data_IF_774412126512
#
_entry.id   IF_774412126512
#
_cell.length_a   1.000
_cell.length_b   1.000
_cell.length_c   1.000
_cell.angle_alpha   90.00
_cell.angle_beta   90.00
_cell.angle_gamma   90.00
#
_symmetry.space_group_name_H-M   'P 1'
#
loop_
_entity.id
_entity.type
_entity.pdbx_description
1 polymer ?
#
# COMPACT_ATOMS: atom_id res chain seq x y z
N UNK A 1 1.30 -5.13 18.62
CA UNK A 1 -0.36 -3.97 18.91
C UNK A 1 -1.37 -4.42 18.10
N UNK A 2 -2.34 -3.93 18.33
CA UNK A 2 -3.71 -4.91 17.37
C UNK A 2 -3.90 -3.80 16.52
N UNK A 3 -3.37 -3.98 15.65
CA UNK A 3 -3.81 -2.58 14.49
C UNK A 3 -5.41 -2.20 14.17
N UNK A 4 -6.06 -2.78 14.79
CA UNK A 4 -8.01 -2.61 14.65
C UNK A 4 -8.13 -1.59 15.89
N UNK A 5 -7.07 -1.24 16.83
CA UNK A 5 -7.60 -0.83 18.24
C UNK A 5 -6.78 0.32 17.89
N UNK A 6 -5.57 0.52 16.76
CA UNK A 6 -5.04 2.29 17.17
C UNK A 6 -6.08 2.85 15.96
N UNK A 7 -6.58 2.06 14.64
CA UNK A 7 -7.73 2.64 13.90
C UNK A 7 -8.62 3.16 14.95
N UNK A 8 -9.41 2.54 15.91
CA UNK A 8 -10.07 2.94 16.14
C UNK A 8 -9.89 4.50 17.34
N UNK A 9 -8.75 3.78 17.91
CA UNK A 9 -8.21 4.97 18.50
C UNK A 9 -8.16 6.63 18.05
N UNK A 10 -7.41 6.33 16.62
CA UNK A 10 -7.04 7.13 15.27
C UNK A 10 -8.29 7.83 15.33
N UNK A 11 -9.19 6.83 14.66
CA UNK A 11 -10.69 7.93 14.54
C UNK A 11 -11.48 8.32 15.84
N UNK A 12 -11.20 7.76 16.67
CA UNK A 12 -11.56 8.61 17.82
C UNK A 12 -11.08 10.04 18.17
N UNK A 13 -9.96 10.54 17.65
CA UNK A 13 -9.35 11.54 17.84
C UNK A 13 -8.14 11.35 18.90
N UNK A 14 -7.92 10.23 19.76
CA UNK A 14 -7.19 9.73 20.94
C UNK A 14 -5.93 9.13 20.47
N UNK A 15 -6.03 8.51 19.30
CA UNK A 15 -4.48 7.53 19.24
C UNK A 15 -3.33 8.74 17.91
N UNK A 16 -2.26 8.39 18.22
CA UNK A 16 -1.10 8.66 17.07
C UNK A 16 -1.46 8.85 15.74
N UNK A 17 -1.76 9.63 15.35
CA UNK A 17 -2.06 9.67 13.55
C UNK A 17 -0.31 8.86 12.81
N UNK A 18 -0.45 7.70 13.13
CA UNK A 18 0.81 7.46 12.03
C UNK A 18 0.34 6.66 10.83
N UNK A 19 1.36 6.71 10.02
CA UNK A 19 1.28 6.13 8.55
C UNK A 19 0.82 4.99 8.48
N UNK A 20 -0.23 4.04 7.89
CA UNK A 20 -0.37 2.95 7.75
C UNK A 20 0.57 2.34 6.20
N UNK A 21 1.53 1.22 6.28
CA UNK A 21 1.78 0.67 5.49
C UNK A 21 1.64 -0.63 5.28
N UNK A 22 1.41 -0.81 3.85
CA UNK A 22 1.37 -2.04 2.90
C UNK A 22 2.14 -2.78 2.53
N UNK A 23 2.90 -3.81 2.45
CA UNK A 23 3.77 -4.47 1.50
C UNK A 23 2.88 -5.38 0.49
N UNK A 24 2.58 -5.13 -0.79
CA UNK A 24 2.21 -5.97 -1.82
C UNK A 24 3.55 -6.46 -2.69
N UNK A 25 3.15 -7.76 -2.51
CA UNK A 25 4.12 -8.51 -3.61
C UNK A 25 3.67 -9.39 -4.90
N UNK A 26 4.20 -8.70 -5.32
CA UNK A 26 3.60 -8.82 -7.06
C UNK A 26 4.44 -10.25 -7.62
N UNK A 27 3.38 -10.98 -8.42
CA UNK A 27 3.04 -12.53 -9.12
C UNK A 27 4.45 -12.26 -10.22
N UNK A 28 4.58 -11.31 -10.23
CA UNK A 28 6.26 -10.95 -11.51
C UNK A 28 6.71 -9.87 -11.38
N UNK A 29 8.08 -9.72 -12.01
CA UNK A 29 9.05 -8.68 -12.12
C UNK A 29 8.00 -7.32 -12.04
N UNK A 30 8.31 -6.55 -11.96
CA UNK A 30 7.79 -5.00 -12.27
C UNK A 30 8.95 -4.04 -12.12
N UNK A 31 8.60 -2.76 -12.23
CA UNK A 31 9.16 -1.67 -12.77
C UNK A 31 8.34 -0.49 -12.45
N UNK A 32 9.26 0.46 -11.75
CA UNK A 32 8.57 2.12 -11.88
C UNK A 32 7.28 2.15 -12.36
N UNK A 33 8.05 2.24 -14.33
CA UNK A 33 7.09 2.84 -15.17
C UNK A 33 6.28 1.65 -15.33
N UNK A 34 6.20 0.52 -15.04
CA UNK A 34 5.10 -0.25 -15.32
C UNK A 34 3.87 -0.32 -13.96
N UNK A 35 4.64 0.25 -12.98
CA UNK A 35 3.22 0.60 -11.69
C UNK A 35 2.68 2.02 -12.22
N UNK A 36 3.52 2.97 -12.54
CA UNK A 36 3.14 4.07 -12.71
C UNK A 36 2.11 4.38 -14.35
N UNK A 37 2.44 3.25 -15.20
CA UNK A 37 1.40 3.05 -16.12
C UNK A 37 -0.03 2.46 -15.81
N UNK A 38 -0.04 1.40 -14.53
CA UNK A 38 -1.18 0.71 -13.68
C UNK A 38 -1.87 1.51 -13.10
N UNK A 39 -1.29 2.62 -12.87
CA UNK A 39 -2.28 3.72 -12.01
C UNK A 39 -2.83 4.84 -12.74
N UNK A 40 -1.87 5.28 -13.84
CA UNK A 40 -2.48 5.64 -15.21
C UNK A 40 -4.15 5.11 -15.79
N UNK A 41 -3.95 3.70 -15.99
CA UNK A 41 -4.59 2.65 -16.54
C UNK A 41 -5.92 2.34 -15.70
N UNK A 42 -5.53 2.26 -14.53
CA UNK A 42 -7.06 2.14 -13.74
C UNK A 42 -8.01 3.21 -13.38
N UNK A 43 -9.43 2.86 -13.25
CA UNK A 43 -10.68 3.44 -13.51
C UNK A 43 -11.04 4.09 -11.66
N UNK A 44 -10.74 3.33 -10.82
CA UNK A 44 -11.16 3.57 -9.73
C UNK A 44 -11.07 5.21 -9.09
N UNK A 45 -9.74 5.25 -8.84
CA UNK A 45 -9.33 6.82 -8.98
C UNK A 45 -9.06 7.62 -9.90
N UNK A 46 -9.71 8.87 -9.48
CA UNK A 46 -10.44 10.17 -10.57
C UNK A 46 -8.96 10.93 -9.97
N UNK A 47 -8.38 11.68 -11.26
CA UNK A 47 -7.60 12.91 -10.86
C UNK A 47 -6.06 12.02 -10.24
N UNK A 48 -5.69 11.32 -10.47
CA UNK A 48 -4.30 10.57 -10.33
C UNK A 48 -3.12 11.34 -10.95
N UNK A 49 -2.13 11.65 -10.02
CA UNK A 49 -1.10 12.84 -10.61
C UNK A 49 0.16 12.18 -9.12
N UNK A 50 1.09 11.81 -10.35
CA UNK A 50 2.29 11.29 -9.95
C UNK A 50 3.47 12.58 -9.44
N UNK A 51 4.09 12.51 -7.55
CA UNK A 51 4.85 13.26 -7.32
C UNK A 51 6.45 12.37 -7.50
N UNK A 52 7.38 12.63 -8.08
CA UNK A 52 8.74 11.82 -7.55
C UNK A 52 9.13 12.43 -6.72
N UNK A 53 9.68 11.76 -5.83
CA UNK A 53 10.98 11.51 -4.65
C UNK A 53 12.42 11.40 -5.16
N UNK A 54 13.32 12.71 -5.43
CA UNK A 54 14.66 12.26 -6.01
C UNK A 54 15.50 11.37 -5.28
N UNK A 55 15.11 11.12 -3.80
CA UNK A 55 16.52 10.16 -3.23
C UNK A 55 15.79 9.24 -2.51
N UNK A 56 14.50 8.44 -2.88
CA UNK A 56 14.30 7.56 -2.26
C UNK A 56 13.72 5.93 -3.46
N UNK A 57 13.90 6.61 -4.00
CA UNK A 57 13.66 5.36 -5.14
C UNK A 57 11.81 4.95 -5.21
N UNK A 58 11.08 6.28 -4.85
CA UNK A 58 9.79 5.52 -4.64
C UNK A 58 9.06 7.53 -5.31
N UNK A 59 7.43 7.37 -5.03
CA UNK A 59 6.86 8.49 -5.49
C UNK A 59 5.75 8.49 -4.80
N UNK A 60 4.89 9.81 -4.50
CA UNK A 60 3.42 10.18 -4.00
C UNK A 60 2.64 9.88 -5.11
N UNK A 61 2.04 9.24 -5.25
CA UNK A 61 0.07 9.14 -6.18
C UNK A 61 -0.94 9.89 -5.68
N UNK A 62 -1.32 10.72 -5.93
CA UNK A 62 -2.22 12.19 -5.33
C UNK A 62 -3.45 11.69 -6.30
N UNK A 63 -4.29 11.16 -5.50
CA UNK A 63 -5.72 11.25 -6.40
C UNK A 63 -6.73 11.55 -5.50
N UNK A 64 -8.32 11.01 -6.37
CA UNK A 64 -9.26 11.08 -5.49
C UNK A 64 -10.35 10.17 -5.26
N UNK A 65 -11.02 9.71 -4.53
CA UNK A 65 -12.03 9.05 -4.65
C UNK A 65 -13.20 9.72 -4.31
N UNK A 66 -14.32 9.89 -5.23
CA UNK A 66 -15.75 10.60 -4.77
C UNK A 66 -15.04 11.64 -3.91
N UNK A 67 -15.40 12.73 -3.19
CA UNK A 67 -15.00 13.67 -2.32
C UNK A 67 -13.96 13.81 -1.79
N UNK A 68 -13.19 12.71 -1.27
CA UNK A 68 -12.06 12.39 -0.50
C UNK A 68 -10.96 12.24 -1.71
N UNK A 69 -9.80 13.24 -1.24
CA UNK A 69 -8.67 13.46 -1.38
C UNK A 69 -7.36 12.36 -0.78
N UNK A 70 -6.94 11.69 -1.52
CA UNK A 70 -6.24 10.49 -1.47
C UNK A 70 -4.90 10.75 -1.40
N UNK A 71 -3.75 10.74 -0.92
CA UNK A 71 -1.92 11.00 -0.50
C UNK A 71 -1.44 9.15 -0.53
N UNK A 72 -0.82 8.65 -1.50
CA UNK A 72 -0.11 7.37 -1.27
C UNK A 72 1.47 7.35 -1.52
N UNK A 73 2.45 7.06 -0.26
CA UNK A 73 3.70 6.92 -1.03
C UNK A 73 3.41 5.23 -1.58
N UNK A 74 4.38 5.21 -2.44
CA UNK A 74 4.65 3.86 -3.00
C UNK A 74 6.18 3.99 -3.72
N UNK A 75 6.69 2.79 -2.89
CA UNK A 75 8.04 2.53 -3.69
C UNK A 75 8.18 0.53 -3.98
N UNK A 76 9.52 0.85 -5.00
CA UNK A 76 9.50 -0.55 -4.96
C UNK A 76 11.06 -0.55 -4.64
N UNK A 77 10.85 -1.68 -3.89
CA UNK A 77 12.07 -2.23 -3.17
C UNK A 77 12.80 -3.56 -3.47
N UNK A 78 13.79 -3.98 -3.25
CA UNK A 78 14.44 -5.49 -2.93
C UNK A 78 13.59 -6.23 -2.05
N UNK A 79 13.40 -7.50 -2.23
CA UNK A 79 12.92 -8.15 -0.96
C UNK A 79 14.61 -8.29 -0.46
N UNK A 80 14.22 -8.47 1.20
CA UNK A 80 14.61 -8.65 2.18
C UNK A 80 14.72 -9.92 2.60
N UNK A 81 16.13 -10.43 2.70
CA UNK A 81 15.71 -12.20 2.42
C UNK A 81 15.38 -12.82 4.21
N UNK A 82 15.97 -11.53 5.12
CA UNK A 82 15.62 -11.49 6.80
C UNK A 82 14.10 -11.67 6.96
N UNK A 83 13.14 -10.78 5.51
CA UNK A 83 12.31 -10.41 6.30
C UNK A 83 11.46 -11.88 5.76
N UNK A 84 10.46 -11.45 7.24
CA UNK A 84 9.50 -12.92 7.13
C UNK A 84 8.37 -12.78 6.93
N UNK A 85 7.47 -12.81 6.04
CA UNK A 85 6.02 -12.72 5.86
C UNK A 85 5.31 -13.52 6.68
N UNK A 86 4.57 -12.62 7.70
CA UNK A 86 3.58 -13.46 9.10
C UNK A 86 2.59 -13.86 8.32
N UNK A 87 2.20 -14.95 8.35
CA UNK A 87 0.40 -14.90 7.18
C UNK A 87 -0.66 -14.44 8.41
N UNK A 88 -0.84 -14.12 9.49
CA UNK A 88 -1.57 -13.61 10.63
C UNK A 88 -1.93 -12.07 10.10
N UNK A 89 -0.96 -11.51 9.64
CA UNK A 89 -1.35 -10.38 9.06
C UNK A 89 -1.70 -10.08 7.39
N UNK A 90 -2.13 -11.28 6.38
CA UNK A 90 -2.34 -11.29 4.84
C UNK A 90 -3.44 -11.05 4.95
N UNK A 91 -3.65 -10.18 3.85
CA UNK A 91 -5.08 -9.50 4.05
C UNK A 91 -5.90 -10.47 3.04
N UNK A 92 -5.11 -11.59 2.27
CA UNK A 92 -5.51 -12.40 1.41
C UNK A 92 -5.35 -13.86 2.02
N UNK A 93 -6.32 -14.54 1.43
CA UNK A 93 -6.10 -16.28 2.19
C UNK A 93 -4.60 -17.02 1.68
N UNK A 94 -3.60 -16.65 2.76
CA UNK A 94 -2.58 -17.47 1.93
C UNK A 94 -2.27 -18.76 2.00
N UNK A 95 -2.19 -19.41 0.68
CA UNK A 95 -2.09 -21.50 1.01
C UNK A 95 -0.56 -21.25 1.24
N UNK A 96 -0.15 -22.44 1.26
CA UNK A 96 1.28 -22.82 1.46
C UNK A 96 2.58 -22.28 0.00
N UNK A 97 1.65 -22.80 -1.16
CA UNK A 97 2.20 -22.61 -2.13
C UNK A 97 2.00 -20.86 -2.46
N UNK A 98 1.44 -20.17 -2.32
CA UNK A 98 1.16 -18.78 -2.19
C UNK A 98 2.71 -18.26 -1.20
N UNK A 99 2.34 -18.70 -0.25
CA UNK A 99 3.55 -18.07 1.11
C UNK A 99 4.72 -18.43 0.22
N UNK A 100 5.26 -19.78 -0.38
CA UNK A 100 6.54 -19.86 -0.50
C UNK A 100 6.71 -18.99 -1.95
N UNK A 101 5.82 -18.80 -3.01
CA UNK A 101 5.98 -17.70 -3.94
C UNK A 101 5.92 -16.20 -3.72
N UNK A 102 5.50 -15.47 -2.50
CA UNK A 102 5.72 -14.25 -1.85
C UNK A 102 6.94 -14.35 -1.30
N UNK A 103 7.21 -15.44 -0.79
CA UNK A 103 8.50 -15.35 0.10
C UNK A 103 9.73 -15.60 -0.90
N UNK A 104 9.55 -15.94 -2.06
CA UNK A 104 10.91 -16.25 -3.31
C UNK A 104 10.79 -15.06 -4.02
N UNK A 105 10.01 -14.34 -4.17
CA UNK A 105 9.53 -13.12 -4.54
C UNK A 105 10.97 -12.16 -4.63
N UNK A 106 11.23 -11.61 -5.69
CA UNK A 106 12.50 -10.58 -5.73
C UNK A 106 12.45 -9.37 -5.06
N UNK A 107 10.99 -8.95 -5.58
CA UNK A 107 10.84 -7.40 -4.68
C UNK A 107 9.16 -7.46 -4.25
N UNK A 108 9.19 -6.24 -3.55
CA UNK A 108 7.83 -5.89 -2.79
C UNK A 108 7.86 -4.40 -3.41
N UNK A 109 6.33 -3.92 -2.99
CA UNK A 109 5.65 -2.67 -3.21
C UNK A 109 5.39 -2.23 -2.23
N UNK A 110 6.12 -1.46 -1.42
CA UNK A 110 5.74 -0.76 -0.13
C UNK A 110 4.60 0.38 -0.56
N UNK A 111 3.48 0.20 -0.20
CA UNK A 111 2.42 1.50 0.17
C UNK A 111 2.40 2.08 1.61
N UNK A 112 2.43 3.41 1.59
CA UNK A 112 1.94 4.33 2.58
C UNK A 112 0.83 4.89 2.33
N UNK A 113 0.06 5.36 3.27
CA UNK A 113 -1.01 6.11 3.23
C UNK A 113 -0.69 7.05 4.29
N UNK A 114 -1.24 8.29 4.82
CA UNK A 114 -1.38 9.05 6.04
C UNK A 114 -2.72 8.97 6.13
N UNK A 115 -2.72 8.83 7.26
CA UNK A 115 -4.74 8.66 7.91
C UNK A 115 -5.01 9.92 8.12
N UNK A 116 -5.85 10.57 6.84
CA UNK A 116 -6.54 11.69 7.30
C UNK A 116 -8.15 11.70 8.55
N UNK A 117 -8.79 12.01 8.47
CA UNK A 117 -9.87 11.97 9.27
C UNK A 117 -11.03 10.47 9.31
N UNK A 118 -10.42 10.03 8.56
CA UNK A 118 -11.24 8.58 8.35
C UNK A 118 -10.36 7.57 8.27
N UNK A 119 -9.39 6.73 9.06
CA UNK A 119 -8.55 6.07 9.36
C UNK A 119 -8.83 4.91 8.34
N UNK A 120 -10.00 4.18 8.57
CA UNK A 120 -11.17 3.01 8.30
C UNK A 120 -11.31 3.02 6.70
N UNK A 121 -11.55 4.59 6.22
CA UNK A 121 -11.72 4.49 4.69
C UNK A 121 -10.60 4.91 3.98
N UNK A 122 -9.64 5.57 4.47
CA UNK A 122 -8.18 5.67 3.94
C UNK A 122 -7.42 4.40 3.58
N UNK A 123 -7.79 3.37 4.78
CA UNK A 123 -6.83 2.23 4.54
C UNK A 123 -7.87 1.19 3.54
N UNK A 124 -9.67 1.04 3.60
CA UNK A 124 -10.19 0.76 2.87
C UNK A 124 -9.43 1.15 1.00
N UNK A 125 -9.02 2.01 0.80
CA UNK A 125 -8.57 3.13 -0.53
C UNK A 125 -6.85 2.06 -0.67
N UNK A 126 -6.16 2.42 0.41
CA UNK A 126 -5.00 1.77 0.22
C UNK A 126 -4.85 0.18 -0.10
N UNK A 127 -5.97 -0.06 0.20
CA UNK A 127 -6.80 -2.11 -0.36
C UNK A 127 -6.87 -2.35 -1.60
N UNK A 128 -7.19 -0.77 -2.53
CA UNK A 128 -8.31 -0.96 -3.44
C UNK A 128 -7.11 -0.77 -4.59
N UNK A 129 -5.35 0.07 -4.31
CA UNK A 129 -4.51 0.46 -5.12
C UNK A 129 -4.17 -0.41 -5.85
N UNK A 130 -3.82 -1.79 -5.80
CA UNK A 130 -3.83 -2.99 -6.58
C UNK A 130 -4.20 -4.21 -7.04
N UNK A 131 -5.41 -4.08 -6.73
CA UNK A 131 -6.69 -5.18 -6.77
C UNK A 131 -7.13 -4.90 -7.72
N UNK A 132 -7.60 -4.19 -8.90
CA UNK A 132 -7.89 -4.35 -9.85
C UNK A 132 -7.33 -3.97 -11.10
#
# INVERSE_FOLDING_TARGET
MNNKQHYLDTAAGEGEKEASMMVAIPGSELTSLLLEQRLEEQTYFTEGEIDYIPEDGGFFFSCKKDEEELRFYIALVDSDPEYTINPYFATDPISPELYAEASAAPQAVIVECLFQGQPLANYLQQLKLFKY
#
